data_IF_886769965146
#
_entry.id   IF_886769965146
#
_cell.length_a   1.000
_cell.length_b   1.000
_cell.length_c   1.000
_cell.angle_alpha   90.00
_cell.angle_beta   90.00
_cell.angle_gamma   90.00
#
_symmetry.space_group_name_H-M   'P 1'
#
loop_
_entity.id
_entity.type
_entity.pdbx_description
1 polymer ?
#
# COMPACT_ATOMS: atom_id res chain seq x y z
N UNK A 1 2.91 -1.61 10.37
CA UNK A 1 3.66 -2.74 10.11
C UNK A 1 4.67 -3.43 11.39
N UNK A 2 4.63 -4.07 11.64
CA UNK A 2 5.78 -4.63 12.90
C UNK A 2 7.13 -4.31 13.01
N UNK A 3 8.12 -4.74 13.60
CA UNK A 3 9.34 -4.48 13.90
C UNK A 3 10.13 -5.05 12.26
N UNK A 4 9.80 -5.76 11.72
CA UNK A 4 10.75 -5.91 10.53
C UNK A 4 9.84 -5.79 9.09
N UNK A 5 8.76 -4.83 9.32
CA UNK A 5 8.11 -3.75 8.41
C UNK A 5 7.34 -4.65 7.61
N UNK A 6 6.71 -5.51 8.04
CA UNK A 6 5.71 -6.35 7.38
C UNK A 6 4.10 -6.41 7.76
N UNK A 7 3.44 -5.72 7.05
CA UNK A 7 2.00 -5.49 6.58
C UNK A 7 1.10 -6.77 6.52
N UNK A 8 -0.17 -6.41 7.61
CA UNK A 8 -1.26 -7.41 7.48
C UNK A 8 -2.47 -6.75 6.16
N UNK A 9 -3.33 -7.83 6.29
CA UNK A 9 -4.83 -7.31 5.11
C UNK A 9 -5.00 -5.75 5.74
N UNK A 10 -5.47 -5.66 6.80
CA UNK A 10 -6.26 -4.72 7.73
C UNK A 10 -5.73 -4.28 8.84
N UNK A 11 -6.02 -2.81 8.81
CA UNK A 11 -5.36 -1.93 10.51
C UNK A 11 -6.82 -1.90 11.10
N UNK A 12 -6.38 -2.12 12.54
CA UNK A 12 -7.74 -1.36 12.99
C UNK A 12 -7.26 -0.27 13.46
N UNK A 13 -7.90 1.04 13.35
CA UNK A 13 -7.57 2.40 13.40
C UNK A 13 -8.19 2.60 14.96
N UNK A 14 -9.05 2.16 15.48
CA UNK A 14 -9.49 2.61 17.08
C UNK A 14 -8.58 1.26 18.21
N UNK A 15 -8.55 0.42 17.77
CA UNK A 15 -7.59 -0.54 18.85
C UNK A 15 -6.14 -0.73 18.34
N UNK A 16 -5.59 0.27 17.05
CA UNK A 16 -4.16 0.63 16.98
C UNK A 16 -3.26 -0.87 16.71
N UNK A 17 -4.23 -2.42 16.11
CA UNK A 17 -3.70 -2.87 15.55
C UNK A 17 -3.67 -3.42 14.28
N UNK A 18 -3.02 -4.73 13.78
CA UNK A 18 -3.35 -5.29 12.70
C UNK A 18 -4.14 -6.48 12.64
N UNK A 19 -4.62 -6.67 11.74
CA UNK A 19 -5.94 -7.62 11.84
C UNK A 19 -5.73 -8.29 10.31
N UNK A 20 -6.49 -9.68 10.62
CA UNK A 20 -6.75 -10.35 9.53
C UNK A 20 -4.96 -10.86 9.10
N UNK A 21 -5.39 -11.73 7.88
CA UNK A 21 -4.09 -12.53 7.33
C UNK A 21 -2.37 -11.48 7.41
N UNK A 22 -1.68 -12.20 8.01
CA UNK A 22 -0.50 -11.74 8.42
C UNK A 22 0.42 -12.76 8.04
N UNK A 23 2.06 -12.09 7.45
CA UNK A 23 1.96 -11.47 6.76
C UNK A 23 1.36 -11.59 5.63
N UNK A 24 0.33 -10.20 5.00
CA UNK A 24 -0.19 -10.17 3.52
C UNK A 24 1.00 -9.50 2.50
N UNK A 25 0.88 -10.17 1.09
CA UNK A 25 1.63 -9.95 0.16
C UNK A 25 1.06 -8.49 -0.71
N UNK A 26 -0.77 -8.31 -0.86
CA UNK A 26 -1.47 -7.78 -1.95
C UNK A 26 -0.89 -6.34 -0.81
N UNK A 27 -1.19 -6.08 0.06
CA UNK A 27 -0.57 -5.06 0.88
C UNK A 27 0.65 -4.27 0.51
N UNK A 28 1.53 -4.84 0.99
CA UNK A 28 3.12 -4.67 0.43
C UNK A 28 3.27 -4.38 -0.84
N UNK A 29 2.36 -5.08 -2.04
CA UNK A 29 2.25 -4.72 -3.55
C UNK A 29 1.50 -3.57 -3.88
N UNK A 30 0.07 -2.79 -2.81
CA UNK A 30 0.03 -1.69 -2.80
C UNK A 30 0.88 -0.94 -2.41
N UNK A 31 1.92 -0.56 -1.40
CA UNK A 31 2.49 0.38 -1.55
C UNK A 31 3.67 0.17 -2.54
N UNK A 32 4.50 -0.85 -3.05
CA UNK A 32 5.45 -0.37 -4.07
C UNK A 32 4.82 0.32 -4.77
N UNK A 33 4.10 -0.14 -5.42
CA UNK A 33 2.94 0.56 -6.61
C UNK A 33 3.01 2.00 -6.09
N UNK A 34 2.59 2.49 -5.18
CA UNK A 34 2.55 3.49 -5.07
C UNK A 34 3.72 4.62 -4.96
N UNK A 35 4.60 3.76 -4.35
CA UNK A 35 6.31 4.68 -4.27
C UNK A 35 6.50 4.63 -5.94
N UNK A 36 6.27 3.59 -6.82
CA UNK A 36 6.87 3.72 -8.19
C UNK A 36 6.01 4.50 -8.70
N UNK A 37 4.80 4.97 -8.85
CA UNK A 37 3.74 6.26 -9.03
C UNK A 37 4.84 7.20 -8.62
N UNK A 38 4.98 7.55 -7.37
CA UNK A 38 5.64 8.56 -7.13
C UNK A 38 6.98 9.36 -7.25
N UNK A 39 7.92 7.99 -7.67
CA UNK A 39 9.28 7.86 -8.30
C UNK A 39 9.03 8.83 -9.45
N UNK A 40 8.60 8.19 -10.49
CA UNK A 40 7.99 8.50 -11.90
C UNK A 40 7.73 10.40 -12.23
N UNK A 41 8.73 10.50 -13.35
CA UNK A 41 8.64 12.08 -13.58
C UNK A 41 7.35 12.29 -14.30
N UNK A 42 6.54 10.69 -14.94
CA UNK A 42 5.22 10.67 -15.44
C UNK A 42 4.70 9.36 -15.06
N UNK A 43 4.23 10.03 -13.86
CA UNK A 43 3.48 8.69 -13.38
C UNK A 43 2.26 8.13 -14.07
N UNK A 44 2.06 6.57 -13.99
CA UNK A 44 0.74 6.10 -14.81
C UNK A 44 -0.37 6.55 -13.58
N UNK A 45 -0.45 6.94 -12.42
CA UNK A 45 -1.40 7.60 -11.80
C UNK A 45 -1.96 8.85 -12.56
N UNK A 46 -1.15 9.53 -12.86
CA UNK A 46 -1.61 10.75 -13.96
C UNK A 46 -2.59 10.70 -14.71
N UNK A 47 -2.15 9.76 -16.00
CA UNK A 47 -2.45 9.27 -17.02
C UNK A 47 -4.07 8.00 -16.71
N UNK A 48 -4.30 8.20 -15.36
CA UNK A 48 -5.29 7.18 -14.75
C UNK A 48 -6.49 8.92 -14.72
N UNK A 49 -5.78 9.32 -13.77
CA UNK A 49 -7.09 10.88 -14.07
C UNK A 49 -7.23 11.50 -14.92
N UNK A 50 -6.65 11.50 -16.13
CA UNK A 50 -6.79 11.86 -17.49
C UNK A 50 -7.60 11.17 -18.30
N UNK A 51 -7.97 10.24 -17.69
CA UNK A 51 -8.86 9.35 -18.63
C UNK A 51 -10.46 9.16 -18.27
N UNK A 52 -11.44 10.31 -18.53
CA UNK A 52 -12.97 10.18 -17.91
C UNK A 52 -12.86 11.37 -19.24
#
# INVERSE_FOLDING_TARGET
CNDVGLLAEQYDPKGGRMLGNFPQAFSHIGIINTALNLHRAVCPALARTSGA
#
